data_IF_037962641208
#
_entry.id   IF_037962641208
#
_cell.length_a   1.000
_cell.length_b   1.000
_cell.length_c   1.000
_cell.angle_alpha   90.00
_cell.angle_beta   90.00
_cell.angle_gamma   90.00
#
_symmetry.space_group_name_H-M   'P 1'
#
loop_
_entity.id
_entity.type
_entity.pdbx_description
1 polymer ?
#
# COMPACT_ATOMS: atom_id res chain seq x y z
N UNK A 1 13.16 -21.88 -0.33
CA UNK A 1 14.22 -20.62 0.45
C UNK A 1 13.37 -19.77 1.33
N UNK A 2 13.32 -19.96 2.36
CA UNK A 2 12.87 -19.89 3.86
C UNK A 2 13.70 -18.69 4.14
N UNK A 3 13.40 -17.25 4.26
CA UNK A 3 14.62 -16.24 4.25
C UNK A 3 14.35 -15.65 6.08
N UNK A 4 14.73 -16.42 7.01
CA UNK A 4 15.30 -16.03 8.03
C UNK A 4 15.08 -14.66 8.04
N UNK A 5 13.89 -14.06 8.66
CA UNK A 5 14.05 -12.85 9.42
C UNK A 5 14.31 -12.92 10.62
N UNK A 6 15.46 -12.26 10.69
CA UNK A 6 16.05 -12.13 11.87
C UNK A 6 15.31 -10.83 12.59
N UNK A 7 14.88 -10.82 13.95
CA UNK A 7 14.19 -9.85 14.45
C UNK A 7 15.13 -9.39 14.94
N UNK A 8 15.27 -7.49 14.59
CA UNK A 8 16.29 -6.79 14.93
C UNK A 8 15.99 -6.30 16.59
N UNK A 9 17.00 -7.09 17.73
CA UNK A 9 16.24 -6.91 18.88
C UNK A 9 16.22 -4.90 19.60
N UNK A 10 15.00 -5.25 19.61
CA UNK A 10 14.51 -3.68 19.86
C UNK A 10 13.52 -3.33 19.22
N UNK A 11 13.01 -3.55 18.15
CA UNK A 11 12.37 -3.37 17.18
C UNK A 11 10.69 -3.66 17.52
N UNK A 12 10.03 -2.95 18.27
CA UNK A 12 8.61 -3.68 18.36
C UNK A 12 7.65 -2.61 17.57
N UNK A 13 8.23 -2.04 17.03
CA UNK A 13 7.17 -1.43 15.32
C UNK A 13 7.49 -2.59 14.05
N UNK A 14 5.96 -2.69 13.49
CA UNK A 14 6.28 -2.83 12.58
C UNK A 14 5.45 -2.21 11.51
N UNK A 15 6.35 -1.76 10.34
CA UNK A 15 6.18 -0.91 9.28
C UNK A 15 4.82 -1.38 8.77
N UNK A 16 4.90 -2.74 8.16
CA UNK A 16 3.29 -3.39 7.68
C UNK A 16 2.51 -2.71 7.87
N UNK A 17 2.53 -2.78 9.32
CA UNK A 17 0.99 -2.97 10.30
C UNK A 17 0.68 -1.26 10.36
N UNK A 18 1.70 -0.35 10.77
CA UNK A 18 2.08 0.54 10.44
C UNK A 18 1.33 1.63 9.07
N UNK A 19 1.87 1.28 7.98
CA UNK A 19 1.34 1.50 6.74
C UNK A 19 -0.02 1.27 6.55
N UNK A 20 -0.80 -0.16 6.77
CA UNK A 20 -2.05 -0.86 6.64
C UNK A 20 -3.44 -0.29 6.49
N UNK A 21 -3.54 0.93 7.66
CA UNK A 21 -4.24 2.18 7.73
C UNK A 21 -4.00 3.08 6.03
N UNK A 22 -2.93 3.53 6.14
CA UNK A 22 -2.95 4.33 4.72
C UNK A 22 -2.88 3.26 3.41
N UNK A 23 -2.62 2.47 3.67
CA UNK A 23 -3.15 1.58 2.21
C UNK A 23 -5.04 1.19 2.27
N UNK A 24 -5.81 1.04 3.70
CA UNK A 24 -6.67 0.85 3.36
C UNK A 24 -7.21 1.90 2.94
N UNK A 25 -6.82 3.63 2.94
CA UNK A 25 -7.45 4.63 2.51
C UNK A 25 -7.38 5.05 1.57
N UNK A 26 -6.29 4.44 0.60
CA UNK A 26 -5.99 4.15 -0.89
C UNK A 26 -7.14 3.55 -1.54
N UNK A 27 -7.04 2.37 -0.70
CA UNK A 27 -7.72 1.47 -1.69
C UNK A 27 -10.27 2.24 -1.34
N UNK A 28 -9.99 2.51 -0.43
CA UNK A 28 -11.49 2.74 0.04
C UNK A 28 -11.73 4.37 -0.67
N UNK A 29 -11.02 5.07 -0.96
CA UNK A 29 -11.09 6.21 -1.32
C UNK A 29 -10.38 6.55 -3.11
N UNK A 30 -10.70 5.26 -3.77
CA UNK A 30 -9.78 4.85 -4.86
C UNK A 30 -10.23 6.15 -5.74
N UNK A 31 -11.45 5.89 -6.06
CA UNK A 31 -11.95 7.30 -7.04
C UNK A 31 -11.85 8.70 -6.84
N UNK A 32 -11.88 9.08 -6.06
CA UNK A 32 -11.18 10.43 -5.36
C UNK A 32 -9.71 10.43 -5.71
N UNK A 33 -9.14 9.69 -5.08
CA UNK A 33 -7.23 9.82 -5.65
C UNK A 33 -6.60 9.18 -6.81
N UNK A 34 -7.84 9.27 -7.67
CA UNK A 34 -7.62 8.58 -9.48
C UNK A 34 -6.72 7.64 -9.14
N UNK A 35 -6.71 6.70 -8.14
CA UNK A 35 -6.10 5.33 -8.36
C UNK A 35 -7.08 3.95 -8.48
N UNK A 36 -6.73 3.08 -9.23
CA UNK A 36 -7.71 1.87 -9.75
C UNK A 36 -7.06 0.80 -8.71
N UNK A 37 -7.82 0.03 -8.32
CA UNK A 37 -7.73 -0.88 -7.72
C UNK A 37 -8.25 -2.35 -8.55
N UNK A 38 -7.27 -3.57 -8.16
CA UNK A 38 -7.69 -4.42 -8.69
C UNK A 38 -7.46 -6.05 -7.59
N UNK A 39 -7.60 -6.70 -7.71
CA UNK A 39 -7.40 -8.08 -7.32
C UNK A 39 -6.76 -9.17 -8.54
N UNK A 40 -6.20 -9.62 -7.99
CA UNK A 40 -5.31 -10.91 -9.28
C UNK A 40 -6.09 -12.24 -8.14
N UNK A 41 -5.78 -13.44 -9.40
CA UNK A 41 -6.81 -14.81 -9.31
C UNK A 41 -6.05 -14.65 -7.55
N UNK A 42 -4.68 -14.63 -7.09
CA UNK A 42 -4.16 -15.05 -6.03
C UNK A 42 -4.55 -14.46 -4.68
N UNK A 43 -5.79 -13.58 -5.01
CA UNK A 43 -6.11 -12.48 -4.11
C UNK A 43 -5.42 -11.30 -3.51
N UNK A 44 -4.45 -11.11 -4.14
CA UNK A 44 -3.22 -9.72 -3.70
C UNK A 44 -4.34 -8.30 -4.58
N UNK A 45 -4.13 -7.79 -3.91
CA UNK A 45 -4.90 -6.06 -4.16
C UNK A 45 -3.24 -6.04 -5.11
N UNK A 46 -3.52 -5.08 -6.24
CA UNK A 46 -2.76 -4.28 -7.04
C UNK A 46 -3.72 -2.64 -6.90
N UNK A 47 -2.63 -1.95 -6.69
CA UNK A 47 -3.28 -0.29 -6.93
C UNK A 47 -2.32 0.25 -7.48
N UNK A 48 -2.78 0.71 -8.75
CA UNK A 48 -2.08 1.52 -9.32
C UNK A 48 -2.69 3.12 -9.36
N UNK A 49 -1.52 3.50 -8.94
CA UNK A 49 -1.41 4.89 -8.92
C UNK A 49 -0.66 6.13 -9.65
N UNK A 50 -0.61 5.62 -10.74
CA UNK A 50 0.39 6.65 -11.90
C UNK A 50 0.61 5.98 -13.34
N UNK A 51 0.64 4.57 -13.63
CA UNK A 51 0.83 3.92 -14.68
C UNK A 51 -0.25 3.92 -15.97
N UNK A 52 -1.49 3.29 -15.58
CA UNK A 52 -2.84 3.80 -16.21
C UNK A 52 -3.65 4.69 -15.42
N UNK A 53 -4.02 4.45 -14.41
CA UNK A 53 -4.60 5.31 -13.79
C UNK A 53 -3.77 6.89 -13.63
N UNK A 54 -4.92 8.09 -13.54
CA UNK A 54 -4.17 9.39 -13.54
C UNK A 54 -3.17 9.52 -12.46
N UNK A 55 -3.42 8.90 -11.48
CA UNK A 55 -2.88 9.22 -9.67
C UNK A 55 -3.99 11.07 -9.63
N UNK A 56 -3.02 11.05 -8.05
CA UNK A 56 -3.11 12.52 -7.62
C UNK A 56 -1.60 13.04 -6.74
N UNK A 57 -1.76 13.94 -6.45
CA UNK A 57 -0.83 14.47 -5.11
C UNK A 57 -1.42 13.97 -3.98
N UNK A 58 -2.05 14.04 -3.65
CA UNK A 58 -3.06 13.24 -2.48
C UNK A 58 -2.55 11.90 -2.18
N UNK A 59 -2.83 11.15 -3.08
CA UNK A 59 -2.31 9.52 -3.44
C UNK A 59 -0.77 9.70 -3.03
N UNK A 60 -0.17 10.66 -4.04
CA UNK A 60 1.28 10.22 -3.75
C UNK A 60 1.56 10.77 -2.51
N UNK A 61 0.92 11.69 -1.78
CA UNK A 61 1.50 12.15 -0.10
C UNK A 61 1.26 10.93 0.64
N UNK A 62 0.29 10.60 0.47
CA UNK A 62 -0.58 9.20 1.25
C UNK A 62 0.82 8.14 1.18
N UNK A 63 1.17 7.45 -0.07
CA UNK A 63 1.92 6.82 -0.07
C UNK A 63 3.42 7.08 0.47
N UNK A 64 3.98 8.49 0.55
CA UNK A 64 5.29 8.64 0.99
C UNK A 64 5.02 8.93 2.61
N UNK A 65 3.77 8.81 3.35
CA UNK A 65 3.99 9.11 5.23
C UNK A 65 4.43 7.13 5.30
#
# INVERSE_FOLDING_TARGET
MEQDKQAIPGANLSVNHLAAPLVARLVTHAARLGVAVAQDDTGVTIVDAGIDAPGSVEAGLLIGE
#
